data_IF_714488227381
#
_entry.id   IF_714488227381
#
_cell.length_a   1.000
_cell.length_b   1.000
_cell.length_c   1.000
_cell.angle_alpha   90.00
_cell.angle_beta   90.00
_cell.angle_gamma   90.00
#
_symmetry.space_group_name_H-M   'P 1'
#
loop_
_entity.id
_entity.type
_entity.pdbx_description
1 polymer ?
#
# COMPACT_ATOMS: atom_id res chain seq x y z
N UNK A 1 -15.02 -9.50 -34.33
CA UNK A 1 -14.85 -9.91 -33.29
C UNK A 1 -13.44 -9.23 -33.22
N UNK A 2 -13.80 -7.98 -32.70
CA UNK A 2 -12.50 -7.24 -31.81
C UNK A 2 -11.68 -7.55 -31.17
N UNK A 3 -10.33 -7.53 -31.35
CA UNK A 3 -9.58 -8.15 -31.12
C UNK A 3 -9.19 -7.85 -29.08
N UNK A 4 -9.58 -8.13 -27.98
CA UNK A 4 -8.96 -7.90 -26.61
C UNK A 4 -7.91 -7.24 -26.56
N UNK A 5 -7.98 -5.81 -26.21
CA UNK A 5 -6.38 -5.15 -25.84
C UNK A 5 -5.52 -5.68 -25.36
N UNK A 6 -4.54 -6.16 -25.52
CA UNK A 6 -3.31 -6.25 -25.23
C UNK A 6 -2.53 -5.91 -23.30
N UNK A 7 -3.61 -5.40 -23.41
CA UNK A 7 -3.24 -4.46 -22.22
C UNK A 7 -3.44 -5.55 -21.04
N UNK A 8 -4.51 -6.34 -20.65
CA UNK A 8 -5.19 -6.99 -19.90
C UNK A 8 -4.50 -8.05 -19.02
N UNK A 9 -3.11 -8.73 -19.15
CA UNK A 9 -2.94 -9.70 -18.06
C UNK A 9 -1.20 -9.40 -19.12
N UNK A 10 -0.42 -8.68 -19.25
CA UNK A 10 1.44 -8.45 -19.44
C UNK A 10 1.86 -8.11 -18.26
N UNK A 11 2.27 -9.72 -17.33
CA UNK A 11 3.63 -9.16 -16.88
C UNK A 11 3.60 -7.95 -15.72
N UNK A 12 3.10 -8.00 -14.47
CA UNK A 12 3.72 -6.83 -13.43
C UNK A 12 5.52 -7.44 -13.54
N UNK A 13 6.43 -6.74 -14.26
CA UNK A 13 7.51 -7.41 -14.13
C UNK A 13 8.08 -7.72 -12.34
N UNK A 14 8.45 -8.07 -11.74
CA UNK A 14 8.13 -8.46 -10.40
C UNK A 14 9.24 -7.74 -10.07
N UNK A 15 10.69 -8.02 -10.55
CA UNK A 15 11.55 -7.42 -10.22
C UNK A 15 11.77 -5.96 -9.71
N UNK A 16 10.74 -5.60 -10.29
CA UNK A 16 10.56 -3.54 -10.04
C UNK A 16 10.12 -3.37 -9.08
N UNK A 17 9.14 -4.12 -8.23
CA UNK A 17 9.53 -3.36 -6.32
C UNK A 17 10.58 -4.09 -5.99
N UNK A 18 10.96 -4.79 -5.97
CA UNK A 18 13.35 -5.28 -5.51
C UNK A 18 13.95 -3.79 -5.53
N UNK A 19 13.98 -3.39 -6.38
CA UNK A 19 14.14 -1.76 -7.28
C UNK A 19 13.73 -0.95 -6.10
N UNK A 20 12.63 -0.63 -5.47
CA UNK A 20 12.26 0.16 -4.45
C UNK A 20 12.51 -0.37 -3.48
N UNK A 21 12.72 -1.15 -2.76
CA UNK A 21 12.90 -1.30 -1.32
C UNK A 21 14.26 -0.84 -0.59
N UNK A 22 15.05 0.15 -1.39
CA UNK A 22 16.22 0.43 -0.67
C UNK A 22 15.56 2.07 -0.78
N UNK A 23 13.86 2.56 -1.26
CA UNK A 23 14.29 3.80 -1.48
C UNK A 23 12.91 3.99 0.09
N UNK A 24 12.65 3.43 0.46
CA UNK A 24 11.72 3.63 1.77
C UNK A 24 12.07 2.75 3.18
N UNK A 25 11.90 2.70 4.06
CA UNK A 25 12.01 2.39 5.51
C UNK A 25 10.91 2.54 6.79
N UNK A 26 10.18 1.98 7.12
CA UNK A 26 9.17 2.27 8.30
C UNK A 26 9.97 2.60 9.62
N UNK A 27 11.64 1.92 9.47
CA UNK A 27 12.13 2.22 10.50
C UNK A 27 11.88 0.92 11.81
N UNK A 28 10.92 0.02 10.90
CA UNK A 28 10.98 -1.15 12.04
C UNK A 28 10.88 -2.52 10.99
N UNK A 29 12.15 -3.30 11.22
CA UNK A 29 12.10 -3.75 10.32
C UNK A 29 11.57 -5.65 10.04
N UNK A 30 10.60 -5.77 10.94
CA UNK A 30 9.77 -6.53 11.02
C UNK A 30 8.54 -6.27 10.16
N UNK A 31 8.68 -4.94 9.76
CA UNK A 31 7.20 -4.27 8.77
C UNK A 31 8.03 -4.59 7.97
N UNK A 32 9.36 -3.86 7.37
CA UNK A 32 9.79 -3.55 5.99
C UNK A 32 9.83 -5.12 5.70
N UNK A 33 10.24 -6.39 6.32
CA UNK A 33 10.23 -7.54 6.39
C UNK A 33 9.50 -7.90 5.48
N UNK A 34 7.87 -7.72 6.54
CA UNK A 34 6.22 -8.35 6.11
C UNK A 34 5.76 -7.55 4.86
N UNK A 35 5.98 -6.53 4.75
CA UNK A 35 5.78 -5.56 3.20
C UNK A 35 6.76 -6.18 2.04
N UNK A 36 7.82 -6.54 2.06
CA UNK A 36 8.84 -6.69 0.93
C UNK A 36 8.25 -7.95 0.71
N UNK A 37 7.31 -9.21 1.76
CA UNK A 37 7.49 -10.24 1.42
C UNK A 37 6.28 -10.54 1.03
N UNK A 38 5.00 -9.64 1.03
CA UNK A 38 3.91 -9.40 0.49
C UNK A 38 4.03 -8.81 -0.93
N UNK A 39 4.95 -7.91 -1.20
CA UNK A 39 5.37 -7.35 -2.80
C UNK A 39 5.88 -8.51 -3.84
N UNK A 40 7.18 -9.63 -2.39
CA UNK A 40 7.60 -10.56 -3.86
C UNK A 40 6.47 -12.05 -3.18
N UNK A 41 5.30 -12.04 -3.01
CA UNK A 41 4.39 -13.08 -3.00
C UNK A 41 3.06 -12.69 -3.84
N UNK A 42 3.20 -11.65 -4.41
CA UNK A 42 2.31 -10.45 -5.27
C UNK A 42 2.08 -10.99 -6.74
N UNK A 43 1.15 -11.79 -7.69
CA UNK A 43 1.29 -11.90 -8.42
C UNK A 43 0.95 -10.52 -9.86
N UNK A 44 -0.19 -9.83 -8.99
CA UNK A 44 -0.54 -8.13 -9.49
C UNK A 44 -0.85 -7.57 -8.50
N UNK A 45 -0.72 -6.45 -8.84
CA UNK A 45 -0.42 -4.79 -8.46
C UNK A 45 -1.71 -4.77 -7.16
N UNK A 46 -2.72 -5.76 -6.78
CA UNK A 46 -3.80 -5.20 -5.69
C UNK A 46 -3.24 -6.49 -4.62
N UNK A 47 -2.38 -7.05 -4.89
CA UNK A 47 -2.00 -8.73 -4.15
C UNK A 47 -0.74 -8.12 -2.86
N UNK A 48 -0.39 -6.89 -2.84
CA UNK A 48 0.65 -6.46 -2.16
C UNK A 48 0.12 -5.79 -1.36
N UNK A 49 1.52 -5.43 -0.07
CA UNK A 49 0.64 -4.12 0.42
C UNK A 49 2.18 -2.90 0.05
N UNK A 50 1.80 -1.75 -0.28
CA UNK A 50 2.16 -0.66 -0.72
C UNK A 50 2.53 0.17 1.32
N UNK A 51 3.59 0.53 1.23
CA UNK A 51 4.38 1.68 2.16
C UNK A 51 4.31 2.80 1.76
N UNK A 52 3.43 3.84 2.77
CA UNK A 52 3.00 5.32 2.22
C UNK A 52 3.73 5.60 3.92
N UNK A 53 4.20 6.71 3.46
CA UNK A 53 4.04 7.97 4.30
C UNK A 53 3.24 8.43 4.92
N UNK A 54 3.63 8.63 6.40
CA UNK A 54 2.37 9.37 6.71
C UNK A 54 1.86 10.81 6.21
N UNK A 55 2.82 11.57 5.67
CA UNK A 55 3.01 12.54 5.48
C UNK A 55 2.27 13.10 4.26
N UNK A 56 1.90 12.05 3.79
CA UNK A 56 1.19 12.34 2.09
C UNK A 56 -0.40 12.54 2.63
N UNK A 57 -0.81 12.00 3.89
CA UNK A 57 -1.91 12.00 3.92
C UNK A 57 -1.95 13.45 4.33
N UNK A 58 -3.42 13.87 4.14
CA UNK A 58 -4.02 15.33 4.39
C UNK A 58 -5.12 15.61 4.63
N UNK A 59 -5.41 16.83 5.54
CA UNK A 59 -6.81 17.03 6.55
C UNK A 59 -7.56 15.67 6.80
N UNK A 60 -6.62 15.57 8.07
CA UNK A 60 -7.07 13.90 8.90
C UNK A 60 -7.77 14.73 9.60
N UNK A 61 -8.95 13.78 9.95
CA UNK A 61 -10.06 14.22 10.73
C UNK A 61 -10.47 13.03 11.50
N UNK A 62 -10.68 13.23 12.56
CA UNK A 62 -11.27 11.63 14.20
C UNK A 62 -12.79 11.25 13.46
N UNK A 63 -12.87 10.27 13.55
CA UNK A 63 -14.15 9.85 13.30
C UNK A 63 -14.30 8.99 14.97
N UNK A 64 -13.65 8.24 15.21
CA UNK A 64 -13.89 7.42 15.80
C UNK A 64 -13.08 6.62 16.94
N UNK A 65 -13.21 5.95 18.14
CA UNK A 65 -12.22 5.05 18.90
C UNK A 65 -13.20 3.75 19.02
N UNK A 66 -12.27 2.95 19.13
CA UNK A 66 -12.98 1.29 19.41
C UNK A 66 -11.78 0.80 20.44
N UNK A 67 -11.97 -0.60 20.56
CA UNK A 67 -10.97 -1.07 21.61
C UNK A 67 -9.93 -1.49 20.65
N UNK A 68 -9.87 -1.68 19.78
CA UNK A 68 -8.36 -1.83 18.54
C UNK A 68 -7.50 -0.51 18.68
N UNK A 69 -8.04 0.60 18.60
CA UNK A 69 -7.52 1.83 17.90
C UNK A 69 -8.63 2.95 17.25
N UNK A 70 -7.79 3.93 16.92
CA UNK A 70 -9.05 5.14 16.46
C UNK A 70 -8.77 5.32 14.41
N UNK A 71 -9.58 5.89 14.33
CA UNK A 71 -10.17 5.85 12.94
C UNK A 71 -10.58 7.84 12.64
N UNK A 72 -9.44 7.98 11.51
CA UNK A 72 -9.81 8.77 11.02
C UNK A 72 -10.49 9.05 9.60
N UNK A 73 -10.30 10.31 9.15
CA UNK A 73 -10.77 10.32 7.46
C UNK A 73 -9.38 11.36 6.89
N UNK A 74 -8.75 11.28 5.79
CA UNK A 74 -7.73 11.90 5.13
C UNK A 74 -7.98 11.78 3.71
N UNK A 75 -7.44 12.56 2.88
CA UNK A 75 -6.98 12.89 1.84
C UNK A 75 -6.22 12.46 1.17
N UNK A 76 -5.78 11.84 -0.04
CA UNK A 76 -4.61 11.80 -0.33
C UNK A 76 -4.38 11.24 -1.36
N UNK A 77 -3.92 12.33 -2.67
CA UNK A 77 -3.58 12.76 -3.64
C UNK A 77 -3.41 12.32 -4.51
N UNK A 78 -2.17 11.11 -4.09
CA UNK A 78 -1.55 10.14 -5.10
C UNK A 78 -2.26 9.34 -5.65
N UNK A 79 -3.12 8.96 -4.22
CA UNK A 79 -4.09 7.66 -4.63
C UNK A 79 -3.00 6.42 -4.32
N UNK A 80 -3.93 5.10 -4.95
CA UNK A 80 -3.22 3.72 -4.44
C UNK A 80 -2.78 3.48 -6.28
N UNK A 81 -1.78 2.76 -5.99
CA UNK A 81 -1.62 1.93 -7.25
C UNK A 81 -2.50 0.74 -7.89
N UNK A 82 -2.69 1.30 -9.17
CA UNK A 82 -3.58 0.50 -10.31
C UNK A 82 -2.93 -0.76 -11.10
N UNK A 83 -1.73 -0.17 -11.88
CA UNK A 83 -0.50 -1.25 -12.74
C UNK A 83 0.53 0.29 -12.98
N UNK A 84 1.24 -1.14 -13.45
CA UNK A 84 2.76 -0.40 -14.02
C UNK A 84 2.40 -0.06 -15.77
N UNK A 85 2.38 0.95 -15.96
CA UNK A 85 2.80 1.54 -17.00
C UNK A 85 4.12 1.41 -17.77
N UNK A 86 4.32 0.24 -18.49
CA UNK A 86 5.66 -0.36 -19.32
C UNK A 86 6.08 1.04 -20.19
N UNK A 87 5.35 1.85 -21.04
CA UNK A 87 6.04 2.51 -21.93
C UNK A 87 6.72 3.48 -21.13
N UNK A 88 5.50 4.50 -20.37
CA UNK A 88 6.18 4.95 -18.90
C UNK A 88 7.15 5.21 -18.36
N UNK A 89 6.97 3.73 -18.00
CA UNK A 89 8.44 2.84 -16.73
C UNK A 89 7.65 4.23 -15.63
N UNK A 90 6.12 4.16 -15.19
CA UNK A 90 5.91 4.50 -14.20
C UNK A 90 4.66 3.98 -13.54
N UNK A 91 4.67 3.55 -12.14
CA UNK A 91 3.37 3.41 -11.89
C UNK A 91 1.73 4.41 -12.28
N UNK A 92 0.93 3.52 -12.74
CA UNK A 92 -0.28 4.80 -12.78
C UNK A 92 -0.93 4.05 -11.02
N UNK A 93 -1.18 5.84 -10.89
CA UNK A 93 -2.13 6.03 -9.63
C UNK A 93 -3.56 6.07 -9.97
N UNK A 94 -4.44 5.83 -8.95
CA UNK A 94 -5.83 6.86 -8.96
C UNK A 94 -6.09 6.52 -7.49
N UNK A 95 -6.81 7.80 -7.32
CA UNK A 95 -7.41 8.40 -6.07
C UNK A 95 -8.38 8.73 -5.80
N UNK A 96 -9.17 8.16 -4.60
CA UNK A 96 -10.68 8.50 -4.94
C UNK A 96 -10.84 9.58 -3.61
N UNK A 97 -9.90 10.31 -3.74
CA UNK A 97 -9.81 11.93 -2.83
C UNK A 97 -9.62 11.76 -1.31
N UNK A 98 -10.45 10.60 -0.17
CA UNK A 98 -11.12 10.05 0.23
C UNK A 98 -10.70 8.77 0.78
N UNK A 99 -10.17 8.90 2.15
CA UNK A 99 -9.30 7.23 2.73
C UNK A 99 -9.63 7.25 4.31
N UNK A 100 -9.86 6.10 4.30
CA UNK A 100 -9.60 5.83 5.98
C UNK A 100 -8.30 5.57 6.70
N UNK A 101 -7.83 6.01 7.47
CA UNK A 101 -6.85 5.52 8.39
C UNK A 101 -6.76 5.15 9.80
N UNK A 102 -6.55 3.79 9.79
CA UNK A 102 -6.69 3.44 11.43
C UNK A 102 -5.50 2.96 12.18
N UNK A 103 -5.13 3.73 13.30
CA UNK A 103 -4.27 3.53 13.95
C UNK A 103 -4.98 2.63 15.10
N UNK A 104 -3.39 2.21 15.40
CA UNK A 104 -3.76 1.25 16.44
C UNK A 104 -2.90 1.86 17.89
N UNK A 105 -3.70 1.04 19.07
CA UNK A 105 -3.60 1.53 20.20
C UNK A 105 -1.84 0.72 20.62
N UNK A 106 -1.36 1.20 21.57
CA UNK A 106 0.01 0.70 21.69
C UNK A 106 1.08 0.27 20.85
N UNK A 107 1.27 1.15 19.90
CA UNK A 107 1.94 0.55 18.53
C UNK A 107 3.58 0.52 18.88
N UNK A 108 3.75 0.80 20.27
CA UNK A 108 5.26 0.64 20.95
C UNK A 108 6.04 -1.17 20.77
N UNK A 109 5.16 -1.96 20.40
CA UNK A 109 5.35 -3.36 20.55
C UNK A 109 4.41 -3.63 19.27
N UNK A 110 5.24 -3.75 18.22
CA UNK A 110 4.02 -4.16 16.53
C UNK A 110 4.41 -5.79 16.50
N UNK A 111 3.95 -6.45 17.48
CA UNK A 111 3.43 -7.81 17.90
C UNK A 111 3.17 -8.63 16.56
N UNK A 112 2.92 -9.66 16.21
CA UNK A 112 2.08 -10.70 15.03
C UNK A 112 0.33 -10.38 15.39
N UNK A 113 0.26 -9.88 16.56
CA UNK A 113 -1.61 -9.69 16.36
C UNK A 113 -1.59 -8.17 15.43
N UNK A 114 -0.54 -7.38 15.10
CA UNK A 114 -0.87 -6.45 14.08
C UNK A 114 -1.01 -7.17 12.63
N UNK A 115 0.51 -7.76 12.25
CA UNK A 115 0.00 -8.94 10.71
C UNK A 115 -1.32 -9.64 11.46
N UNK A 116 -1.75 -10.30 12.25
CA UNK A 116 -2.90 -10.95 12.42
C UNK A 116 -4.19 -10.11 11.90
N UNK A 117 -4.05 -8.90 11.60
CA UNK A 117 -5.41 -7.84 11.94
C UNK A 117 -5.26 -6.98 9.88
N UNK A 118 -4.03 -7.26 9.32
CA UNK A 118 -3.87 -7.04 7.77
C UNK A 118 -4.02 -8.27 7.03
N UNK A 119 -3.80 -9.31 7.32
CA UNK A 119 -4.37 -10.81 6.53
C UNK A 119 -5.65 -11.50 6.73
#
# INVERSE_FOLDING_TARGET
MEEEPKWLWEDVDYNKYQDNFKNWTSGNENIDEFIQQSQLDALHCKQFLEWIPFEKFQNITYIAEGGFGKIHSAKWSEGHIEYWDIKKKKWHRHSWGEYVLKSLNNSTDICSDFLNEVI
#
